data_IF_793262101638
#
_entry.id   IF_793262101638
#
_cell.length_a   1.000
_cell.length_b   1.000
_cell.length_c   1.000
_cell.angle_alpha   90.00
_cell.angle_beta   90.00
_cell.angle_gamma   90.00
#
_symmetry.space_group_name_H-M   'P 1'
#
loop_
_entity.id
_entity.type
_entity.pdbx_description
1 polymer ?
#
# COMPACT_ATOMS: atom_id res chain seq x y z
N UNK A 1 10.26 13.98 -3.52
CA UNK A 1 11.44 13.39 -4.04
C UNK A 1 11.61 12.23 -4.94
N UNK A 2 12.12 11.12 -5.37
CA UNK A 2 12.13 9.59 -5.51
C UNK A 2 13.69 9.57 -5.86
N UNK A 3 13.75 8.17 -5.74
CA UNK A 3 15.12 7.53 -5.65
C UNK A 3 14.36 6.13 -6.25
N UNK A 4 15.68 5.95 -7.46
CA UNK A 4 15.74 4.74 -8.29
C UNK A 4 16.71 3.96 -8.14
N UNK A 5 16.58 2.84 -8.21
CA UNK A 5 17.78 1.82 -8.72
C UNK A 5 17.39 0.63 -9.66
N UNK A 6 18.74 0.45 -10.53
CA UNK A 6 18.31 -0.25 -11.67
C UNK A 6 19.50 -0.50 -12.76
N UNK A 7 19.45 -2.14 -13.10
CA UNK A 7 20.13 -2.39 -13.51
C UNK A 7 20.47 -2.12 -15.07
N UNK A 8 21.04 -1.30 -15.46
CA UNK A 8 21.22 -0.43 -16.49
C UNK A 8 22.32 -1.24 -17.65
N UNK A 9 23.03 -2.38 -17.09
CA UNK A 9 23.91 -3.39 -17.57
C UNK A 9 22.66 -4.61 -18.65
N UNK A 10 21.69 -4.69 -17.36
CA UNK A 10 20.76 -6.26 -17.46
C UNK A 10 19.43 -5.80 -18.03
N UNK A 11 18.82 -4.08 -18.36
CA UNK A 11 17.28 -4.08 -18.75
C UNK A 11 17.47 -2.77 -19.55
N UNK A 12 16.91 -2.70 -20.23
CA UNK A 12 16.59 -1.74 -21.50
C UNK A 12 16.10 -0.59 -20.74
N UNK A 13 16.66 0.74 -21.12
CA UNK A 13 16.27 1.83 -20.76
C UNK A 13 15.00 2.42 -20.31
N UNK A 14 14.00 1.69 -21.71
CA UNK A 14 12.43 1.83 -22.26
C UNK A 14 11.88 1.53 -20.26
N UNK A 15 12.36 0.38 -19.80
CA UNK A 15 11.60 -0.09 -18.52
C UNK A 15 11.72 0.81 -17.25
N UNK A 16 13.09 1.62 -17.11
CA UNK A 16 12.99 2.55 -16.87
C UNK A 16 12.55 3.68 -16.79
N UNK A 17 12.24 4.62 -18.14
CA UNK A 17 11.15 4.92 -18.64
C UNK A 17 10.03 5.41 -17.80
N UNK A 18 9.68 3.88 -18.08
CA UNK A 18 8.29 3.58 -17.63
C UNK A 18 7.55 3.71 -15.82
N UNK A 19 9.06 3.05 -15.44
CA UNK A 19 8.89 3.52 -14.13
C UNK A 19 8.92 5.13 -13.66
N UNK A 20 9.75 5.24 -14.44
CA UNK A 20 9.49 6.96 -14.16
C UNK A 20 8.50 8.09 -14.35
N UNK A 21 7.41 7.18 -15.43
CA UNK A 21 6.79 8.06 -15.96
C UNK A 21 5.78 7.80 -14.88
N UNK A 22 5.35 6.17 -14.18
CA UNK A 22 4.48 6.10 -13.64
C UNK A 22 4.77 7.02 -12.04
N UNK A 23 5.74 7.20 -11.71
CA UNK A 23 5.81 7.91 -10.33
C UNK A 23 5.31 9.34 -11.11
N UNK A 24 6.00 9.87 -12.35
CA UNK A 24 5.33 11.01 -12.41
C UNK A 24 4.13 11.52 -12.80
N UNK A 25 3.29 10.48 -12.88
CA UNK A 25 1.89 9.93 -13.45
C UNK A 25 1.24 10.19 -12.16
N UNK A 26 1.34 9.63 -11.34
CA UNK A 26 0.73 9.40 -9.89
C UNK A 26 0.91 10.82 -8.80
N UNK A 27 2.58 10.90 -9.16
CA UNK A 27 2.85 12.62 -8.57
C UNK A 27 2.06 13.60 -8.94
N UNK A 28 1.77 14.14 -10.40
CA UNK A 28 0.58 15.08 -11.19
C UNK A 28 -0.48 14.80 -10.49
N UNK A 29 -1.04 13.44 -10.65
CA UNK A 29 -2.70 13.10 -9.96
C UNK A 29 -2.43 13.79 -8.74
N UNK A 30 -1.77 13.46 -7.99
CA UNK A 30 -1.94 13.86 -6.51
C UNK A 30 -1.28 15.54 -6.09
N UNK A 31 -1.42 16.46 -7.13
CA UNK A 31 -0.48 17.55 -7.27
C UNK A 31 0.75 17.70 -6.40
N UNK A 32 1.21 17.13 -6.76
CA UNK A 32 2.68 16.86 -5.62
C UNK A 32 3.51 16.81 -6.46
N UNK A 33 4.68 18.09 -7.19
CA UNK A 33 5.56 17.63 -8.59
C UNK A 33 6.88 17.20 -7.75
N UNK A 34 7.60 15.64 -8.80
CA UNK A 34 8.87 15.44 -7.79
C UNK A 34 9.76 16.94 -8.28
N UNK A 35 10.35 17.43 -7.18
CA UNK A 35 11.15 18.18 -6.78
C UNK A 35 12.94 18.02 -7.39
N UNK A 36 12.87 16.56 -7.56
CA UNK A 36 14.31 15.48 -7.31
C UNK A 36 14.11 14.25 -6.83
N UNK A 37 15.70 13.45 -6.73
CA UNK A 37 15.80 12.77 -6.68
C UNK A 37 16.90 12.05 -6.96
N UNK A 38 17.06 10.70 -6.83
CA UNK A 38 18.80 10.01 -7.08
C UNK A 38 18.59 8.92 -7.41
N UNK A 39 19.32 8.79 -8.23
CA UNK A 39 19.60 7.19 -8.85
C UNK A 39 20.78 6.45 -8.90
N UNK A 40 20.15 4.93 -8.38
CA UNK A 40 21.90 4.62 -8.06
C UNK A 40 21.83 3.17 -9.50
N UNK A 41 22.54 2.93 -9.91
CA UNK A 41 23.10 1.55 -10.48
C UNK A 41 23.01 0.44 -9.37
N UNK A 42 22.14 -1.07 -9.71
CA UNK A 42 21.96 -1.79 -8.17
C UNK A 42 21.27 -3.12 -9.68
N UNK A 43 21.51 -3.82 -8.77
CA UNK A 43 21.13 -5.21 -9.49
C UNK A 43 19.57 -5.67 -9.95
N UNK A 44 18.87 -5.33 -8.64
CA UNK A 44 17.47 -5.04 -8.76
C UNK A 44 16.94 -3.70 -8.76
N UNK A 45 15.57 -3.64 -9.85
CA UNK A 45 14.71 -2.68 -9.98
C UNK A 45 14.44 -2.17 -8.39
N UNK A 46 14.73 -0.80 -8.28
CA UNK A 46 13.83 -0.51 -6.92
C UNK A 46 13.76 1.10 -7.38
N UNK A 47 12.11 1.38 -6.79
CA UNK A 47 11.27 2.55 -7.18
C UNK A 47 10.89 3.15 -5.89
N UNK A 48 10.63 4.46 -5.42
CA UNK A 48 10.57 4.70 -4.02
C UNK A 48 9.92 6.21 -4.19
N UNK A 49 9.66 6.52 -3.72
CA UNK A 49 9.39 8.48 -3.25
C UNK A 49 8.74 8.56 -1.95
N UNK A 50 9.92 9.87 -1.62
CA UNK A 50 9.37 10.11 -0.46
C UNK A 50 8.36 11.70 -0.31
N UNK A 51 7.21 11.80 0.53
CA UNK A 51 6.62 13.27 -0.42
C UNK A 51 6.80 14.21 1.46
N UNK A 52 6.62 15.20 1.23
CA UNK A 52 6.65 15.95 2.72
C UNK A 52 5.69 16.99 1.99
N UNK A 53 4.65 17.15 3.22
CA UNK A 53 3.63 18.28 3.15
C UNK A 53 3.27 19.30 4.31
N UNK A 54 2.54 19.82 4.18
CA UNK A 54 2.15 21.25 5.39
C UNK A 54 0.92 20.15 5.72
N UNK A 55 0.23 20.19 6.94
CA UNK A 55 -0.85 20.26 7.46
C UNK A 55 -1.38 21.02 8.37
N UNK A 56 -2.24 21.88 8.50
CA UNK A 56 -2.86 22.54 10.11
C UNK A 56 -3.18 21.33 11.30
N UNK A 57 -2.62 22.10 12.28
CA UNK A 57 -2.55 20.94 13.29
C UNK A 57 -4.10 20.51 13.64
N UNK A 58 -4.69 20.95 13.16
CA UNK A 58 -6.06 20.57 13.76
C UNK A 58 -6.74 19.37 12.76
N UNK A 59 -6.02 19.66 11.48
CA UNK A 59 -6.56 18.31 10.66
C UNK A 59 -5.73 17.07 10.40
N UNK A 60 -4.55 17.14 11.30
CA UNK A 60 -3.54 15.98 11.67
C UNK A 60 -4.47 15.05 12.08
N UNK A 61 -4.15 13.78 11.54
CA UNK A 61 -5.08 12.66 11.82
C UNK A 61 -3.90 11.63 12.08
N UNK A 62 -3.64 11.09 13.25
CA UNK A 62 -3.02 9.93 13.35
C UNK A 62 -3.12 8.96 13.98
N UNK A 63 -2.36 7.74 14.29
CA UNK A 63 -2.50 6.34 14.28
C UNK A 63 -2.72 5.99 15.80
N UNK A 64 -2.57 6.74 16.83
CA UNK A 64 -2.70 6.38 18.29
C UNK A 64 -3.73 7.23 19.07
N UNK A 65 -5.39 7.62 17.92
CA UNK A 65 -6.20 8.33 18.62
C UNK A 65 -7.15 7.70 18.61
N UNK A 66 -7.34 6.73 18.27
CA UNK A 66 -8.80 6.02 18.13
C UNK A 66 -9.59 5.64 19.62
N UNK A 67 -10.73 5.69 19.52
CA UNK A 67 -11.64 5.82 20.76
C UNK A 67 -12.59 4.38 20.17
N UNK A 68 -13.06 4.07 21.84
CA UNK A 68 -13.75 3.31 22.02
C UNK A 68 -15.28 3.53 21.62
N UNK A 69 -15.55 2.75 20.74
CA UNK A 69 -17.13 2.95 20.18
C UNK A 69 -17.14 3.65 18.91
N UNK A 70 -15.60 3.53 17.81
CA UNK A 70 -14.90 3.67 16.50
C UNK A 70 -15.28 2.43 16.23
N UNK A 71 -15.85 3.06 14.40
CA UNK A 71 -16.05 1.76 13.36
C UNK A 71 -14.79 1.78 12.67
N UNK A 72 -14.33 0.38 12.26
CA UNK A 72 -13.52 0.51 11.75
C UNK A 72 -13.39 0.05 9.71
N UNK A 73 -12.80 1.02 8.99
CA UNK A 73 -13.43 1.60 8.28
C UNK A 73 -12.87 1.10 7.07
N UNK A 74 -12.00 0.18 5.81
CA UNK A 74 -11.23 -0.36 5.11
C UNK A 74 -11.43 -0.02 3.75
N UNK A 75 -10.61 0.98 3.33
CA UNK A 75 -11.24 1.46 2.14
C UNK A 75 -10.39 1.05 0.59
N UNK A 76 -9.76 0.25 0.61
CA UNK A 76 -9.75 -1.10 -0.18
C UNK A 76 -9.59 -2.23 0.13
N UNK A 77 -9.78 -3.47 -0.82
CA UNK A 77 -9.66 -4.53 -0.54
C UNK A 77 -8.24 -4.97 -0.10
N UNK A 78 -8.01 -6.25 0.55
CA UNK A 78 -6.39 -6.62 1.49
C UNK A 78 -6.21 -7.82 0.54
N UNK A 79 -4.88 -8.22 0.34
CA UNK A 79 -4.21 -9.21 -0.51
C UNK A 79 -2.89 -9.05 -1.32
N UNK A 80 -2.79 -7.90 -1.09
CA UNK A 80 -1.77 -7.91 -2.46
C UNK A 80 -0.58 -8.17 -2.18
N UNK A 81 -0.05 -8.35 -1.37
CA UNK A 81 1.01 -9.46 -0.97
C UNK A 81 0.89 -10.45 -1.43
N UNK A 82 0.00 -11.16 -1.19
CA UNK A 82 -0.07 -12.61 -1.72
C UNK A 82 0.06 -13.03 -3.51
N UNK A 83 -1.00 -11.85 -3.97
CA UNK A 83 -1.33 -11.52 -5.42
C UNK A 83 -0.12 -11.11 -5.90
N UNK A 84 0.92 -10.35 -5.88
CA UNK A 84 2.39 -10.07 -5.79
C UNK A 84 3.43 -11.36 -5.76
N UNK A 85 3.34 -11.67 -4.93
CA UNK A 85 3.98 -12.99 -4.69
C UNK A 85 3.53 -13.89 -5.71
N UNK A 86 2.34 -14.43 -6.24
CA UNK A 86 1.52 -14.76 -7.25
C UNK A 86 2.00 -14.58 -8.57
N UNK A 87 2.41 -13.80 -8.55
CA UNK A 87 2.71 -12.95 -9.79
C UNK A 87 4.27 -13.07 -10.23
N UNK A 88 5.35 -12.81 -8.81
CA UNK A 88 6.42 -12.78 -8.92
C UNK A 88 6.63 -14.87 -8.88
N UNK A 89 5.79 -15.35 -8.90
CA UNK A 89 6.54 -16.73 -9.09
C UNK A 89 5.64 -17.29 -10.83
N UNK A 90 4.54 -16.44 -11.13
CA UNK A 90 4.49 -16.90 -12.59
C UNK A 90 3.21 -17.66 -12.53
N UNK A 91 2.41 -18.09 -11.47
CA UNK A 91 1.20 -18.63 -11.14
C UNK A 91 -0.27 -17.49 -10.93
N UNK A 92 0.07 -16.95 -11.38
CA UNK A 92 -1.34 -15.87 -11.61
C UNK A 92 -1.82 -15.33 -12.48
N UNK A 93 -3.38 -15.46 -13.24
CA UNK A 93 -4.10 -15.35 -14.23
C UNK A 93 -3.24 -14.01 -14.46
N UNK A 94 -3.86 -14.12 -15.90
CA UNK A 94 -3.67 -12.48 -16.43
C UNK A 94 -4.78 -11.50 -16.06
N UNK A 95 -5.79 -11.90 -15.98
CA UNK A 95 -7.27 -11.12 -15.25
C UNK A 95 -6.71 -10.85 -14.18
N UNK A 96 -6.43 -11.55 -12.97
CA UNK A 96 -5.98 -11.37 -11.61
C UNK A 96 -4.77 -10.05 -11.79
N UNK A 97 -4.03 -10.51 -12.84
CA UNK A 97 -2.86 -9.52 -12.65
C UNK A 97 -3.46 -8.21 -12.82
N UNK A 98 -4.24 -7.91 -13.96
CA UNK A 98 -5.33 -6.72 -14.27
C UNK A 98 -6.09 -5.84 -13.29
N UNK A 99 -6.61 -6.73 -12.18
CA UNK A 99 -7.28 -6.37 -11.28
C UNK A 99 -6.71 -5.82 -10.30
N UNK A 100 -5.16 -6.82 -9.80
CA UNK A 100 -4.79 -6.42 -8.48
C UNK A 100 -3.53 -4.68 -8.82
N UNK A 101 -3.22 -5.01 -10.35
CA UNK A 101 -2.49 -3.87 -10.61
C UNK A 101 -3.42 -2.06 -10.49
N UNK A 102 -5.09 -2.39 -11.20
CA UNK A 102 -5.38 -1.14 -10.93
C UNK A 102 -6.22 -0.70 -9.45
N UNK A 103 -6.09 -2.17 -8.51
CA UNK A 103 -6.13 -1.63 -7.13
C UNK A 103 -4.84 -0.82 -6.59
N UNK A 104 -3.87 -1.18 -7.32
CA UNK A 104 -2.64 -0.62 -6.51
C UNK A 104 -2.01 0.09 -7.01
N UNK A 105 -2.45 1.18 -8.28
CA UNK A 105 -2.19 2.11 -8.86
C UNK A 105 -3.57 3.41 -8.60
N UNK A 106 -4.14 2.86 -7.87
CA UNK A 106 -5.69 3.57 -7.57
C UNK A 106 -5.04 4.35 -6.38
N UNK A 107 -5.14 5.83 -6.60
CA UNK A 107 -5.32 6.73 -6.05
C UNK A 107 -5.49 6.54 -4.24
N UNK A 108 -5.41 6.80 -2.76
CA UNK A 108 -5.94 7.41 -1.89
C UNK A 108 -6.37 8.41 -1.70
N UNK A 109 -6.72 9.13 -2.66
CA UNK A 109 -6.76 10.78 -2.49
C UNK A 109 -8.08 10.87 -2.10
N UNK A 110 -9.30 10.11 -2.81
CA UNK A 110 -10.57 10.12 -2.33
C UNK A 110 -11.13 9.39 -0.94
N UNK A 111 -10.44 8.39 -0.20
CA UNK A 111 -10.45 7.98 1.29
C UNK A 111 -10.16 9.39 1.85
N UNK A 112 -8.78 9.94 1.56
CA UNK A 112 -8.38 11.22 2.61
C UNK A 112 -9.21 12.78 2.44
N UNK A 113 -9.70 12.81 0.91
CA UNK A 113 -10.67 13.82 1.18
C UNK A 113 -12.08 13.38 1.98
N UNK A 114 -12.88 11.95 1.90
CA UNK A 114 -13.39 11.52 2.48
C UNK A 114 -13.54 11.79 4.35
N UNK A 115 -12.12 11.34 4.71
CA UNK A 115 -11.63 11.44 6.31
C UNK A 115 -11.71 12.67 6.69
N UNK A 116 -11.10 14.14 5.53
CA UNK A 116 -11.36 14.91 6.10
C UNK A 116 -12.75 15.88 6.25
N UNK A 117 -13.55 15.44 5.50
CA UNK A 117 -15.14 15.91 5.78
C UNK A 117 -15.95 14.90 6.79
N UNK A 118 -15.55 13.88 7.21
CA UNK A 118 -16.42 13.04 7.90
C UNK A 118 -15.91 13.55 8.81
N UNK A 119 -14.64 13.43 9.53
CA UNK A 119 -13.64 13.40 10.46
C UNK A 119 -13.82 12.04 10.98
N UNK A 120 -12.23 11.83 11.47
CA UNK A 120 -12.21 10.48 12.02
C UNK A 120 -10.94 10.34 12.81
N UNK A 121 -11.09 10.01 14.00
CA UNK A 121 -10.15 9.95 15.11
C UNK A 121 -8.82 9.32 15.14
N UNK A 122 -8.58 8.21 14.17
CA UNK A 122 -7.39 7.58 13.88
C UNK A 122 -7.37 6.96 12.38
N UNK A 123 -5.90 6.79 11.53
CA UNK A 123 -5.93 6.41 10.48
C UNK A 123 -4.72 6.00 9.89
N UNK A 124 -4.54 4.93 9.72
CA UNK A 124 -3.45 4.08 9.68
C UNK A 124 -3.18 3.80 7.84
N UNK A 125 -2.39 3.73 6.74
CA UNK A 125 -2.36 2.60 6.10
C UNK A 125 -1.65 0.90 6.10
N UNK A 126 -1.86 0.13 5.53
CA UNK A 126 -1.63 -1.04 5.59
C UNK A 126 -0.90 -1.41 4.75
N UNK A 127 0.47 -1.91 4.74
CA UNK A 127 1.52 -2.80 4.20
C UNK A 127 1.69 -3.66 4.49
N UNK A 128 3.30 -3.95 4.62
CA UNK A 128 3.70 -5.07 5.24
C UNK A 128 3.52 -5.69 5.91
N UNK A 129 3.27 -5.11 7.50
CA UNK A 129 2.76 -5.91 8.43
C UNK A 129 1.46 -6.76 8.08
N UNK A 130 0.54 -6.54 7.23
CA UNK A 130 -0.78 -6.25 6.73
C UNK A 130 -1.92 -6.04 7.98
N UNK A 131 -2.90 -6.25 7.31
CA UNK A 131 -4.26 -5.20 8.40
C UNK A 131 -3.93 -5.79 9.94
N UNK A 132 -3.60 -6.53 10.06
CA UNK A 132 -3.39 -7.38 11.94
C UNK A 132 -2.61 -6.51 12.66
N UNK A 133 -1.25 -6.47 11.69
CA UNK A 133 -0.11 -5.59 12.18
C UNK A 133 -0.50 -4.34 12.56
N UNK A 134 -1.40 -3.65 11.60
CA UNK A 134 -1.08 -2.05 11.36
C UNK A 134 -2.69 -1.98 12.43
N UNK A 135 -3.26 -2.67 12.64
CA UNK A 135 -4.61 -2.69 13.66
C UNK A 135 -4.26 -2.59 14.71
N UNK A 136 -3.24 -3.53 15.31
CA UNK A 136 -2.39 -4.12 16.56
C UNK A 136 -1.15 -2.57 17.21
N UNK A 137 -0.63 -2.01 16.27
CA UNK A 137 -0.05 -0.53 16.63
C UNK A 137 -0.81 -0.01 16.51
N UNK A 138 -1.77 0.57 15.95
CA UNK A 138 -3.12 1.59 16.49
C UNK A 138 -3.81 1.52 17.76
N UNK A 139 -4.44 -0.16 18.08
CA UNK A 139 -4.82 0.00 19.12
C UNK A 139 -3.83 0.07 20.62
N UNK A 140 -2.33 -0.74 19.97
CA UNK A 140 -1.74 -0.26 21.52
C UNK A 140 -0.98 1.31 21.65
N UNK A 141 -1.07 2.10 20.57
CA UNK A 141 -1.26 3.34 20.42
C UNK A 141 -2.26 4.28 21.18
N UNK A 142 -3.28 3.85 21.18
CA UNK A 142 -4.33 4.02 21.68
C UNK A 142 -4.87 3.86 22.89
N UNK A 143 -4.45 2.74 23.26
CA UNK A 143 -4.80 1.81 24.34
C UNK A 143 -5.79 1.36 24.76
N UNK A 144 -6.59 0.66 23.23
CA UNK A 144 -7.81 0.21 23.10
C UNK A 144 -7.95 -0.88 22.22
N UNK A 145 -8.97 -1.70 22.19
CA UNK A 145 -8.68 -3.15 21.85
C UNK A 145 -10.08 -3.50 20.26
N UNK A 146 -9.99 -4.00 19.34
CA UNK A 146 -10.14 -4.21 17.94
C UNK A 146 -10.97 -5.44 17.97
N UNK A 147 -12.48 -5.69 17.73
CA UNK A 147 -12.82 -6.65 16.84
C UNK A 147 -12.69 -7.01 15.59
N UNK A 148 -12.71 -7.81 14.88
CA UNK A 148 -12.60 -7.81 13.63
C UNK A 148 -13.28 -9.24 12.96
N UNK A 149 -14.61 -8.96 12.60
CA UNK A 149 -15.35 -9.97 11.82
C UNK A 149 -15.25 -10.45 10.61
N UNK A 150 -14.69 -11.78 10.51
CA UNK A 150 -14.02 -12.37 9.40
C UNK A 150 -14.35 -11.78 7.74
N UNK A 151 -15.88 -12.40 7.80
CA UNK A 151 -16.96 -11.66 6.87
C UNK A 151 -17.19 -10.51 6.19
N UNK A 152 -16.92 -9.33 6.94
CA UNK A 152 -16.47 -8.33 6.41
C UNK A 152 -15.40 -7.47 5.97
N UNK A 153 -13.93 -8.29 6.06
CA UNK A 153 -13.06 -7.94 5.35
C UNK A 153 -12.97 -8.08 3.80
N UNK A 154 -13.28 -6.93 2.95
CA UNK A 154 -12.87 -7.12 1.61
C UNK A 154 -11.51 -7.75 1.07
N UNK A 155 -11.67 -8.69 0.29
CA UNK A 155 -10.72 -9.09 0.03
C UNK A 155 -10.51 -8.65 -1.58
N UNK A 156 -9.75 -9.09 -2.36
CA UNK A 156 -9.08 -8.86 -3.77
C UNK A 156 -9.55 -10.08 -4.26
N UNK A 157 -10.43 -10.00 -5.34
CA UNK A 157 -11.42 -10.77 -6.09
C UNK A 157 -10.17 -12.09 -6.64
N UNK A 158 -10.57 -13.60 -6.47
CA UNK A 158 -9.47 -14.19 -6.11
C UNK A 158 -8.62 -14.73 -5.51
N UNK A 159 -8.22 -13.80 -4.42
CA UNK A 159 -6.80 -13.79 -3.36
C UNK A 159 -7.48 -14.93 -3.21
N UNK A 160 -8.23 -15.51 -2.31
CA UNK A 160 -8.35 -16.85 -1.63
C UNK A 160 -7.85 -17.78 -2.14
N UNK A 161 -8.12 -17.88 -3.34
CA UNK A 161 -7.48 -19.36 -4.19
C UNK A 161 -6.29 -19.23 -4.32
N UNK A 162 -5.26 -18.12 -4.65
CA UNK A 162 -4.15 -17.64 -3.80
C UNK A 162 -3.36 -18.30 -2.83
N UNK A 163 -4.29 -17.69 -1.51
CA UNK A 163 -3.82 -18.07 -0.50
C UNK A 163 -3.67 -19.58 -0.03
N UNK A 164 -4.83 -20.12 -0.64
CA UNK A 164 -4.35 -21.67 -0.13
C UNK A 164 -3.45 -22.46 -0.67
N UNK A 165 -2.40 -21.76 -1.39
CA UNK A 165 -1.00 -22.21 -1.66
C UNK A 165 0.19 -21.68 -0.85
N UNK A 166 0.62 -22.46 0.36
CA UNK A 166 1.71 -21.84 1.17
C UNK A 166 2.44 -21.13 0.05
N UNK A 167 2.92 -21.66 -1.10
CA UNK A 167 4.40 -20.92 -1.40
C UNK A 167 4.10 -19.35 -1.75
N UNK A 168 2.51 -19.16 -1.97
CA UNK A 168 2.21 -17.85 -2.76
C UNK A 168 2.02 -16.49 -0.92
N UNK A 169 2.04 -17.26 0.17
CA UNK A 169 2.55 -16.10 1.14
C UNK A 169 3.64 -15.96 1.23
N UNK A 170 3.75 -14.30 1.53
CA UNK A 170 4.32 -13.57 1.53
C UNK A 170 5.70 -13.83 2.49
N UNK A 171 7.08 -13.85 2.02
CA UNK A 171 7.81 -13.98 3.80
C UNK A 171 7.53 -12.73 4.73
N UNK A 172 7.28 -11.94 4.63
CA UNK A 172 7.16 -10.86 5.36
C UNK A 172 5.72 -11.41 6.71
N UNK A 173 4.83 -12.41 5.78
CA UNK A 173 3.94 -13.10 6.58
C UNK A 173 4.36 -13.88 7.99
N UNK A 174 5.80 -14.33 7.27
CA UNK A 174 6.09 -15.33 8.24
C UNK A 174 6.83 -14.97 8.99
N UNK A 175 7.45 -13.66 8.97
CA UNK A 175 8.15 -12.97 10.04
C UNK A 175 7.58 -12.14 10.61
N UNK A 176 6.36 -11.67 10.58
CA UNK A 176 5.42 -10.53 11.62
C UNK A 176 4.95 -11.50 12.64
N UNK A 177 4.53 -13.26 12.55
CA UNK A 177 4.31 -14.02 13.56
C UNK A 177 5.49 -14.33 15.06
#
# INVERSE_FOLDING_TARGET
LNITCFPTDDLPLDILHQILKGGQDIATEAGAPILGGHSIKDKEPKYGMVVTGLVKKENLVRNDNAKIGDSLILTKPIGTGIMSTSIKRKNADKKDIKSIVKIMTESNANAANAMNIVGVNACTDITGYGLIGHLKEMCISSNVSATLNENDIPLISGVKKYAMNKQNIPGGSRRNY
#
